data_IF_506547889107
#
_entry.id   IF_506547889107
#
_cell.length_a   1.000
_cell.length_b   1.000
_cell.length_c   1.000
_cell.angle_alpha   90.00
_cell.angle_beta   90.00
_cell.angle_gamma   90.00
#
_symmetry.space_group_name_H-M   'P 1'
#
loop_
_entity.id
_entity.type
_entity.pdbx_description
1 polymer ?
#
# COMPACT_ATOMS: atom_id res chain seq x y z
N UNK A 1 -6.79 -3.55 6.72
CA UNK A 1 -5.75 -5.05 7.02
C UNK A 1 -7.34 -5.38 6.14
N UNK A 2 -7.39 -6.57 5.21
CA UNK A 2 -8.41 -7.22 4.18
C UNK A 2 -8.50 -8.52 4.93
N UNK A 3 -7.74 -8.81 6.39
CA UNK A 3 -7.94 -10.41 7.18
C UNK A 3 -8.53 -10.09 8.56
N UNK A 4 -9.60 -10.84 8.98
CA UNK A 4 -10.38 -10.49 9.83
C UNK A 4 -9.48 -10.54 10.77
N UNK A 5 -8.77 -11.30 11.26
CA UNK A 5 -7.99 -12.25 12.45
C UNK A 5 -6.98 -11.18 12.67
N UNK A 6 -5.64 -10.53 11.53
CA UNK A 6 -5.03 -9.61 12.03
C UNK A 6 -5.40 -8.22 12.21
N UNK A 7 -6.56 -7.94 11.53
CA UNK A 7 -7.54 -6.72 11.94
C UNK A 7 -7.64 -6.62 13.65
N UNK A 8 -8.44 -7.92 14.46
CA UNK A 8 -8.87 -7.69 15.52
C UNK A 8 -7.29 -7.30 16.16
N UNK A 9 -6.41 -8.39 15.93
CA UNK A 9 -4.96 -8.41 16.84
C UNK A 9 -4.23 -6.78 16.20
N UNK A 10 -4.78 -6.52 15.24
CA UNK A 10 -3.96 -4.68 15.34
C UNK A 10 -4.60 -4.05 15.75
N UNK A 11 -6.11 -3.92 16.48
CA UNK A 11 -6.85 -3.09 17.56
C UNK A 11 -6.16 -3.21 18.45
N UNK A 12 -6.16 -4.48 19.02
CA UNK A 12 -5.80 -4.86 20.55
C UNK A 12 -4.61 -4.54 20.89
N UNK A 13 -3.44 -4.77 20.03
CA UNK A 13 -2.14 -4.86 19.93
C UNK A 13 -1.82 -2.82 20.31
N UNK A 14 -2.68 -2.39 19.85
CA UNK A 14 -2.29 -0.93 19.26
C UNK A 14 -3.00 -0.14 20.96
N UNK A 15 -4.14 -0.81 21.11
CA UNK A 15 -4.62 -0.47 22.41
C UNK A 15 -4.19 -0.56 23.54
N UNK A 16 -3.90 -1.94 23.70
CA UNK A 16 -2.93 -2.24 24.41
C UNK A 16 -1.58 -1.80 24.60
N UNK A 17 -0.78 -1.23 23.60
CA UNK A 17 0.56 -0.70 23.45
C UNK A 17 0.24 1.51 23.94
N UNK A 18 -0.87 1.61 23.71
CA UNK A 18 -1.29 2.51 24.06
C UNK A 18 -1.40 3.08 25.53
N UNK A 19 -2.40 2.03 25.74
CA UNK A 19 -2.80 1.95 27.30
C UNK A 19 -1.43 2.15 28.18
N UNK A 20 -0.41 1.07 27.71
CA UNK A 20 0.34 0.69 28.72
C UNK A 20 1.46 2.45 28.43
N UNK A 21 1.60 2.69 27.97
CA UNK A 21 2.32 4.23 27.90
C UNK A 21 1.98 5.01 28.00
N UNK A 22 0.26 5.28 28.31
CA UNK A 22 -0.51 6.29 28.66
C UNK A 22 -1.13 5.75 29.95
N UNK A 23 -1.16 4.91 30.57
CA UNK A 23 -2.10 4.62 31.44
C UNK A 23 -3.39 4.80 31.52
N UNK A 24 -4.11 5.28 30.47
CA UNK A 24 -5.54 5.02 30.39
C UNK A 24 -5.57 4.56 28.92
N UNK A 25 -6.77 3.80 29.10
CA UNK A 25 -6.96 2.54 28.08
C UNK A 25 -8.15 3.70 27.07
N UNK A 26 -7.84 3.87 26.19
CA UNK A 26 -8.77 4.36 24.70
C UNK A 26 -8.36 3.57 23.53
N UNK A 27 -10.08 3.09 23.30
CA UNK A 27 -10.15 2.74 21.97
C UNK A 27 -9.75 2.77 20.42
N UNK A 28 -9.09 2.39 19.75
CA UNK A 28 -8.40 3.01 18.68
C UNK A 28 -9.46 2.57 17.41
N UNK A 29 -10.26 3.65 16.64
CA UNK A 29 -11.46 3.29 15.75
C UNK A 29 -10.68 4.05 14.66
N UNK A 30 -9.27 4.26 14.16
CA UNK A 30 -9.15 4.35 12.82
C UNK A 30 -8.67 3.31 12.18
N UNK A 31 -8.38 1.78 12.59
CA UNK A 31 -7.99 1.08 11.93
C UNK A 31 -9.29 0.77 10.66
N UNK A 32 -9.23 0.72 9.51
CA UNK A 32 -10.12 0.06 8.30
C UNK A 32 -9.89 -1.91 7.92
N UNK A 33 -10.72 -2.38 8.04
CA UNK A 33 -11.18 -3.82 7.74
C UNK A 33 -11.51 -3.59 6.09
N UNK A 34 -10.45 -3.43 5.30
CA UNK A 34 -10.26 -3.23 3.93
C UNK A 34 -9.18 -3.74 2.90
N UNK A 35 -9.64 -4.01 1.82
CA UNK A 35 -7.97 -3.91 0.60
C UNK A 35 -7.94 -2.48 0.46
N UNK A 36 -7.06 -1.92 0.79
CA UNK A 36 -6.24 -0.67 0.82
C UNK A 36 -6.26 -0.46 -0.83
N UNK A 37 -6.07 -1.15 -1.45
CA UNK A 37 -5.65 -0.81 -3.39
C UNK A 37 -6.69 -1.14 -4.23
N UNK A 38 -8.40 -1.42 -3.29
CA UNK A 38 -9.27 -1.89 -4.20
C UNK A 38 -9.98 -0.59 -3.77
N UNK A 39 -9.74 0.34 -2.76
CA UNK A 39 -11.00 1.32 -2.34
C UNK A 39 -9.94 2.54 -2.29
N UNK A 40 -9.46 2.81 -3.01
CA UNK A 40 -8.86 4.16 -3.84
C UNK A 40 -9.27 5.35 -3.96
N UNK A 41 -10.69 5.21 -4.39
CA UNK A 41 -11.77 5.80 -4.77
C UNK A 41 -13.10 5.35 -4.13
N UNK A 42 -13.69 6.00 -2.92
CA UNK A 42 -15.04 5.61 -2.74
C UNK A 42 -15.89 6.09 -3.18
N UNK A 43 -16.60 5.78 -4.65
CA UNK A 43 -17.87 6.22 -4.94
C UNK A 43 -19.07 5.81 -4.68
N UNK A 44 -18.81 5.44 -3.71
CA UNK A 44 -20.58 4.94 -2.64
C UNK A 44 -20.97 3.79 -2.84
N UNK A 45 -20.29 2.65 -3.78
CA UNK A 45 -20.83 1.71 -4.53
C UNK A 45 -20.87 0.55 -2.91
N UNK A 46 -21.80 0.45 -2.53
CA UNK A 46 -22.02 -0.96 -1.41
C UNK A 46 -21.72 -1.43 -1.23
N UNK A 47 -20.56 -1.61 -0.86
CA UNK A 47 -19.35 -2.89 -0.46
C UNK A 47 -19.90 -4.13 0.15
N UNK A 48 -20.04 -5.24 -0.32
CA UNK A 48 -20.38 -6.86 -0.25
C UNK A 48 -21.31 -6.79 1.19
N UNK A 49 -22.37 -7.29 1.18
CA UNK A 49 -23.18 -7.34 2.49
C UNK A 49 -22.83 -7.70 4.08
N UNK A 50 -21.78 -8.88 3.15
CA UNK A 50 -21.09 -9.36 4.52
C UNK A 50 -20.19 -9.14 5.07
N UNK A 51 -19.14 -8.07 4.64
CA UNK A 51 -17.83 -7.38 5.22
C UNK A 51 -18.01 -6.60 6.00
N UNK A 52 -18.88 -5.49 6.08
CA UNK A 52 -18.60 -3.95 6.63
C UNK A 52 -19.87 -3.69 7.05
N UNK A 53 -19.35 -3.66 8.25
CA UNK A 53 -20.53 -2.54 9.26
C UNK A 53 -21.04 -0.86 8.88
N UNK A 54 -21.60 -0.68 8.63
CA UNK A 54 -21.99 1.21 8.64
C UNK A 54 -20.79 1.82 9.29
N UNK A 55 -20.47 1.46 10.63
CA UNK A 55 -18.96 1.96 10.88
C UNK A 55 -17.92 1.87 9.96
N UNK A 56 -17.35 0.83 9.76
CA UNK A 56 -16.17 0.40 9.12
C UNK A 56 -16.31 1.27 7.64
N UNK A 57 -17.49 1.42 7.00
CA UNK A 57 -17.48 2.29 5.98
C UNK A 57 -17.08 3.85 6.21
N UNK A 58 -18.24 4.21 7.11
CA UNK A 58 -17.42 5.69 7.65
C UNK A 58 -16.87 5.60 7.41
N UNK A 59 -15.35 5.03 8.45
CA UNK A 59 -14.31 5.04 8.64
C UNK A 59 -13.37 5.02 7.71
N UNK A 60 -13.60 4.24 6.34
CA UNK A 60 -12.97 4.51 5.05
C UNK A 60 -13.39 5.65 3.94
N UNK A 61 -14.83 6.28 4.63
CA UNK A 61 -15.00 7.13 3.94
C UNK A 61 -14.05 8.26 4.31
N UNK A 62 -14.24 8.63 5.73
CA UNK A 62 -13.19 9.09 6.48
C UNK A 62 -11.93 9.26 6.11
N UNK A 63 -11.23 8.27 6.13
CA UNK A 63 -9.95 8.09 5.78
C UNK A 63 -9.38 8.38 4.19
N UNK A 64 -10.06 8.24 3.47
CA UNK A 64 -10.30 8.48 1.68
C UNK A 64 -10.44 9.81 1.20
N UNK A 65 -11.23 10.91 2.37
CA UNK A 65 -11.19 12.44 2.16
C UNK A 65 -9.77 13.33 2.48
N UNK A 66 -9.18 12.18 3.64
CA UNK A 66 -8.31 13.41 4.13
C UNK A 66 -6.63 13.14 3.22
N UNK A 67 -5.74 13.87 3.07
CA UNK A 67 -4.28 13.28 3.03
C UNK A 67 -3.70 13.09 3.83
N UNK A 68 -2.79 12.55 3.61
CA UNK A 68 -2.25 11.48 4.02
C UNK A 68 -0.73 12.16 4.59
N UNK A 69 0.24 12.91 5.98
CA UNK A 69 1.04 13.02 6.07
C UNK A 69 2.43 12.34 6.17
N UNK A 70 1.88 10.93 6.46
CA UNK A 70 3.46 9.99 6.83
C UNK A 70 2.44 8.70 6.45
N UNK A 71 3.37 7.98 5.99
CA UNK A 71 2.82 6.43 5.43
C UNK A 71 3.93 5.50 5.32
N UNK A 72 4.00 4.60 6.31
CA UNK A 72 4.78 3.49 7.00
C UNK A 72 4.42 2.55 6.57
N UNK A 73 5.23 1.58 6.19
CA UNK A 73 4.95 0.36 5.12
C UNK A 73 6.07 -0.54 5.21
N UNK A 74 5.36 -2.00 4.90
CA UNK A 74 6.22 -3.37 4.81
C UNK A 74 5.29 -3.94 3.78
N UNK A 75 5.23 -3.63 2.91
CA UNK A 75 3.94 -4.14 1.32
C UNK A 75 4.70 -5.50 1.29
N UNK A 76 3.76 -6.41 0.47
CA UNK A 76 4.06 -7.73 0.31
C UNK A 76 4.92 -7.73 -1.11
N UNK A 77 5.83 -8.75 -1.49
CA UNK A 77 6.69 -8.38 -2.74
C UNK A 77 6.71 -9.43 -3.67
N UNK A 78 5.19 -9.89 -4.16
CA UNK A 78 5.28 -10.91 -4.79
C UNK A 78 4.44 -10.42 -5.99
N UNK A 79 5.01 -10.06 -7.52
CA UNK A 79 4.37 -9.84 -8.85
C UNK A 79 3.44 -10.81 -8.89
N UNK A 80 4.25 -12.75 -8.91
CA UNK A 80 3.57 -14.02 -9.03
C UNK A 80 3.33 -14.65 -7.60
N UNK A 81 2.23 -14.76 -6.91
CA UNK A 81 1.77 -15.74 -5.61
C UNK A 81 1.46 -17.10 -6.85
N UNK A 82 2.29 -17.66 -7.22
CA UNK A 82 1.94 -18.98 -7.24
C UNK A 82 1.06 -20.25 -6.57
N UNK A 83 0.87 -19.65 -5.65
CA UNK A 83 0.01 -20.44 -4.40
C UNK A 83 -1.54 -20.19 -5.12
N UNK A 84 -1.80 -21.51 -5.81
CA UNK A 84 -2.93 -21.69 -6.43
C UNK A 84 -4.44 -21.78 -5.61
N UNK A 85 -3.92 -21.49 -4.04
CA UNK A 85 -4.92 -22.02 -2.72
C UNK A 85 -5.03 -20.51 -2.20
N UNK A 86 -4.40 -19.21 -2.93
CA UNK A 86 -5.32 -18.01 -2.43
C UNK A 86 -5.62 -17.72 -3.71
N UNK A 87 -7.33 -17.23 -3.32
CA UNK A 87 -8.22 -16.03 -4.34
C UNK A 87 -7.43 -14.77 -4.36
N UNK A 88 -6.64 -14.72 -3.84
CA UNK A 88 -5.72 -13.35 -4.23
C UNK A 88 -4.50 -13.28 -4.91
N UNK A 89 -4.31 -14.55 -5.79
CA UNK A 89 -3.12 -14.84 -6.80
C UNK A 89 -3.79 -14.32 -7.93
N UNK A 90 -2.34 -12.88 -8.15
CA UNK A 90 -3.32 -11.74 -9.29
C UNK A 90 -4.09 -11.07 -9.46
N UNK A 91 -4.59 -11.06 -8.36
CA UNK A 91 -5.77 -9.86 -8.39
C UNK A 91 -5.01 -8.74 -8.99
N UNK A 92 -6.61 -7.98 -9.72
CA UNK A 92 -6.28 -7.05 -10.58
C UNK A 92 -6.95 -5.61 -9.21
N UNK A 93 -6.03 -4.71 -9.58
CA UNK A 93 -6.23 -3.26 -9.05
C UNK A 93 -6.47 -2.23 -10.18
N UNK A 94 -7.57 -2.45 -11.10
CA UNK A 94 -7.99 -1.63 -12.26
C UNK A 94 -7.21 0.31 -12.05
N UNK A 95 -7.90 0.99 -10.53
CA UNK A 95 -7.47 2.06 -10.79
C UNK A 95 -5.85 2.03 -9.89
N UNK A 96 -5.63 1.71 -9.35
CA UNK A 96 -3.76 1.63 -9.36
C UNK A 96 -2.88 1.30 -10.69
N UNK A 97 -3.33 -0.44 -10.94
CA UNK A 97 -2.46 -0.50 -12.43
C UNK A 97 -3.16 0.69 -13.80
N UNK A 98 -4.00 1.14 -13.38
CA UNK A 98 -4.16 2.49 -14.47
C UNK A 98 -2.91 3.72 -14.23
N UNK A 99 -3.09 3.67 -12.81
CA UNK A 99 -1.79 4.42 -12.32
C UNK A 99 -0.50 4.57 -12.98
N UNK A 100 -0.26 3.21 -12.31
CA UNK A 100 1.28 2.94 -12.98
C UNK A 100 1.10 2.65 -14.39
N UNK A 101 0.27 2.67 -15.05
CA UNK A 101 0.45 2.65 -16.63
C UNK A 101 1.11 4.00 -16.73
N UNK A 102 -0.20 5.11 -16.61
CA UNK A 102 -0.14 6.20 -16.91
C UNK A 102 1.17 7.19 -16.60
N UNK A 103 1.52 6.19 -15.32
CA UNK A 103 3.01 7.13 -14.63
C UNK A 103 4.12 6.38 -15.29
N UNK A 104 3.90 5.37 -14.49
CA UNK A 104 6.22 4.54 -14.74
C UNK A 104 5.65 3.82 -15.75
N UNK A 105 5.14 3.18 -16.62
CA UNK A 105 5.08 2.19 -18.22
C UNK A 105 5.38 3.20 -19.20
N UNK A 106 4.46 4.47 -19.25
CA UNK A 106 4.58 5.27 -19.94
C UNK A 106 5.51 6.52 -19.68
N UNK A 107 6.27 5.94 -19.01
CA UNK A 107 7.81 7.33 -18.60
C UNK A 107 9.11 6.21 -18.54
N UNK A 108 8.85 4.91 -19.19
CA UNK A 108 9.89 3.93 -18.99
C UNK A 108 10.35 3.62 -20.35
N UNK A 109 11.36 3.10 -20.62
CA UNK A 109 11.57 2.24 -22.09
C UNK A 109 11.90 0.94 -22.14
N UNK A 110 11.59 -0.02 -21.31
CA UNK A 110 11.84 -1.23 -20.85
C UNK A 110 10.45 -2.06 -22.06
N UNK A 111 10.88 -2.77 -22.61
CA UNK A 111 9.50 -3.78 -23.29
C UNK A 111 8.99 -5.00 -22.44
N UNK A 112 9.34 -5.37 -21.47
CA UNK A 112 8.91 -6.26 -20.36
C UNK A 112 8.37 -5.46 -19.11
N UNK A 113 7.23 -4.90 -18.96
CA UNK A 113 6.63 -3.98 -18.07
C UNK A 113 5.72 -4.78 -16.72
N UNK A 114 6.06 -6.21 -16.69
CA UNK A 114 5.20 -7.10 -15.61
C UNK A 114 5.44 -6.50 -14.18
N UNK A 115 6.66 -6.68 -14.22
CA UNK A 115 6.89 -6.64 -12.18
C UNK A 115 6.91 -5.49 -12.33
N UNK A 116 6.62 -4.33 -12.83
CA UNK A 116 5.88 -3.13 -12.42
C UNK A 116 4.12 -3.17 -11.86
N UNK A 117 3.85 -4.19 -11.70
CA UNK A 117 2.49 -4.28 -11.07
C UNK A 117 2.86 -5.41 -9.77
N UNK A 118 3.74 -5.37 -9.64
CA UNK A 118 4.24 -6.38 -8.32
C UNK A 118 3.38 -5.23 -6.76
N UNK A 119 3.10 -6.04 -5.96
CA UNK A 119 2.44 -5.38 -4.90
C UNK A 119 3.28 -4.24 -4.05
N UNK A 120 4.28 -4.25 -4.27
CA UNK A 120 4.61 -3.36 -3.40
C UNK A 120 5.22 -1.88 -4.34
N UNK A 121 4.91 -2.11 -5.35
CA UNK A 121 5.54 -0.96 -6.45
C UNK A 121 3.33 -0.25 -6.45
N UNK A 122 2.28 -1.11 -6.47
CA UNK A 122 1.13 -0.83 -6.60
C UNK A 122 1.12 -0.14 -5.33
N UNK A 123 1.44 -0.84 -3.79
CA UNK A 123 1.05 -0.08 -2.92
C UNK A 123 2.20 1.88 -3.02
N UNK A 124 3.52 1.66 -3.60
CA UNK A 124 4.16 2.63 -3.82
C UNK A 124 3.52 3.62 -4.53
N UNK A 125 3.15 3.64 -5.38
CA UNK A 125 1.84 4.08 -6.67
C UNK A 125 0.77 5.08 -5.55
N UNK A 126 0.30 3.79 -5.06
CA UNK A 126 -1.29 4.52 -4.32
C UNK A 126 -0.66 5.34 -3.24
N UNK A 127 0.70 5.16 -2.15
CA UNK A 127 1.01 6.19 -1.48
C UNK A 127 1.31 7.20 -2.21
N UNK A 128 2.10 7.37 -3.46
CA UNK A 128 2.34 8.52 -3.66
C UNK A 128 1.31 9.36 -4.01
N UNK A 129 0.19 8.69 -4.47
CA UNK A 129 -0.98 9.41 -5.15
C UNK A 129 -2.01 10.05 -3.61
N UNK A 130 -1.66 9.26 -2.60
CA UNK A 130 -2.53 9.34 -1.09
C UNK A 130 -1.79 10.71 -0.33
N UNK A 131 -0.30 10.37 -0.85
CA UNK A 131 0.62 11.54 0.27
C UNK A 131 0.25 13.09 0.11
N UNK A 132 0.08 13.86 0.97
CA UNK A 132 0.58 15.21 1.22
C UNK A 132 1.80 15.92 0.50
N UNK A 133 1.83 17.17 -0.21
CA UNK A 133 2.60 17.69 -0.38
C UNK A 133 4.22 17.87 0.29
N UNK A 134 3.90 17.87 1.63
CA UNK A 134 4.80 17.92 2.62
C UNK A 134 5.04 16.39 3.58
N UNK A 135 4.81 15.38 3.29
CA UNK A 135 4.38 14.36 3.13
C UNK A 135 5.54 13.28 3.27
N UNK A 136 5.94 12.47 4.35
CA UNK A 136 6.52 11.00 4.18
C UNK A 136 6.28 10.09 4.18
N UNK A 137 6.77 9.13 2.97
CA UNK A 137 6.63 7.80 2.48
C UNK A 137 8.21 7.07 3.07
N UNK A 138 8.08 5.75 4.04
CA UNK A 138 8.99 5.21 4.34
C UNK A 138 8.39 3.38 4.36
N UNK A 139 9.17 2.91 3.06
CA UNK A 139 8.86 1.42 3.04
C UNK A 139 9.63 0.37 3.00
N UNK A 140 9.78 -0.77 3.26
CA UNK A 140 10.33 -1.65 3.45
C UNK A 140 9.88 -2.27 2.16
N UNK A 141 10.88 -2.58 1.07
CA UNK A 141 10.62 -2.73 -0.60
C UNK A 141 12.07 -3.98 -0.51
N UNK A 142 11.77 -4.74 -1.82
CA UNK A 142 12.91 -5.41 -2.12
C UNK A 142 13.73 -4.28 -2.88
N UNK A 143 14.98 -4.94 -3.38
CA UNK A 143 16.03 -3.60 -3.74
C UNK A 143 15.98 -4.16 -5.74
N UNK A 144 14.88 -4.65 -6.31
CA UNK A 144 14.56 -4.81 -8.06
C UNK A 144 14.46 -2.98 -8.52
N UNK A 145 14.08 -2.63 -7.66
CA UNK A 145 13.90 -1.15 -8.58
C UNK A 145 15.34 -0.12 -8.48
N UNK A 146 16.21 -0.50 -7.82
CA UNK A 146 17.42 0.52 -7.96
C UNK A 146 17.96 0.32 -9.39
N UNK A 147 18.29 -1.52 -9.96
CA UNK A 147 19.19 -1.36 -10.70
C UNK A 147 18.42 -1.96 -12.20
N UNK A 148 17.06 -2.06 -11.04
CA UNK A 148 16.47 -3.02 -12.91
C UNK A 148 16.29 -2.23 -13.82
N UNK A 149 16.62 -2.34 -15.41
CA UNK A 149 16.05 -1.61 -16.15
C UNK A 149 14.88 -1.85 -16.33
N UNK A 150 13.71 -2.21 -16.11
CA UNK A 150 12.35 -2.16 -16.02
C UNK A 150 11.60 -0.95 -15.16
N UNK A 151 12.60 -1.02 -14.21
CA UNK A 151 11.99 0.43 -13.31
C UNK A 151 12.60 1.69 -13.61
N UNK A 152 13.06 1.90 -14.86
CA UNK A 152 13.81 3.16 -15.33
C UNK A 152 12.54 4.17 -15.44
N UNK A 153 11.37 3.94 -15.90
CA UNK A 153 10.30 5.09 -15.23
C UNK A 153 9.50 5.31 -14.24
N UNK A 154 9.82 3.91 -13.45
CA UNK A 154 9.54 4.28 -12.05
C UNK A 154 10.63 5.13 -11.01
N UNK A 155 11.87 5.14 -11.42
CA UNK A 155 13.08 5.84 -10.71
C UNK A 155 12.63 7.53 -11.61
N UNK A 156 12.42 7.46 -12.32
CA UNK A 156 12.05 8.60 -13.24
C UNK A 156 11.01 9.33 -12.60
N UNK A 157 9.64 8.78 -12.59
CA UNK A 157 8.58 9.51 -11.86
C UNK A 157 8.75 9.91 -10.21
N UNK A 158 9.50 9.14 -9.72
CA UNK A 158 9.48 9.01 -8.18
C UNK A 158 10.66 10.16 -8.18
N UNK A 159 11.56 10.63 -8.78
CA UNK A 159 13.09 11.63 -8.69
C UNK A 159 11.83 12.75 -9.03
N UNK A 160 10.91 12.47 -9.96
CA UNK A 160 10.01 14.14 -9.90
C UNK A 160 9.15 14.09 -9.04
N UNK A 161 8.32 13.28 -8.49
CA UNK A 161 7.25 13.72 -7.04
C UNK A 161 8.08 13.90 -5.82
N UNK A 162 8.95 13.38 -5.53
CA UNK A 162 9.95 13.20 -4.14
C UNK A 162 11.32 14.21 -4.20
N UNK A 163 11.25 15.48 -3.36
CA UNK A 163 12.22 16.18 -3.42
C UNK A 163 13.57 15.51 -2.58
N UNK A 164 13.19 14.56 -1.96
CA UNK A 164 14.80 13.98 -1.35
C UNK A 164 14.23 12.31 -1.39
N UNK A 165 15.67 11.62 -1.94
CA UNK A 165 15.24 10.24 -1.47
C UNK A 165 16.19 9.52 -0.99
N UNK A 166 16.08 8.93 0.44
CA UNK A 166 17.38 8.21 1.04
C UNK A 166 16.59 6.60 1.13
N UNK A 167 17.86 5.91 0.67
CA UNK A 167 17.82 4.42 0.36
C UNK A 167 18.53 3.60 1.35
N UNK A 168 18.20 2.72 2.10
CA UNK A 168 19.14 2.00 3.01
C UNK A 168 19.59 0.39 2.94
N UNK A 169 20.19 0.17 1.92
CA UNK A 169 20.37 -1.17 1.60
C UNK A 169 20.68 -1.79 2.96
N UNK A 170 19.86 -2.98 3.54
CA UNK A 170 20.33 -3.85 4.47
C UNK A 170 21.06 -4.93 3.84
N UNK A 171 21.08 -5.27 2.64
CA UNK A 171 21.85 -6.48 2.35
C UNK A 171 21.21 -7.90 2.00
N UNK A 172 20.06 -7.91 2.42
CA UNK A 172 19.34 -9.00 2.53
C UNK A 172 18.98 -9.78 1.29
N UNK A 173 19.89 -10.85 1.06
CA UNK A 173 19.20 -11.36 0.04
C UNK A 173 18.19 -13.08 0.48
N UNK A 174 16.73 -12.54 0.38
CA UNK A 174 15.89 -14.08 0.60
C UNK A 174 16.15 -15.39 0.03
N UNK A 175 16.64 -15.55 -1.07
CA UNK A 175 17.12 -16.38 -2.17
C UNK A 175 18.03 -17.24 -1.34
N UNK A 176 18.78 -17.10 -0.81
CA UNK A 176 19.87 -18.31 -0.19
C UNK A 176 19.73 -18.86 1.11
#
# INVERSE_FOLDING_TARGET
>A
EVAILPYYTANLNIEYTYKQKMDVYEEFDNICFVDTLEHTSFEGKQLDLFAMSVENTERIKRQNENTISIIIGNPPYNAKQENFNDDNANRRYPEVDKRIKQTYVENGTAQNQIVLYDMYVRFMRWASDRLSENGILALITNSSFIDSRTFDGFRKVVSEEFSDIYIIDLGGDVRK
#
